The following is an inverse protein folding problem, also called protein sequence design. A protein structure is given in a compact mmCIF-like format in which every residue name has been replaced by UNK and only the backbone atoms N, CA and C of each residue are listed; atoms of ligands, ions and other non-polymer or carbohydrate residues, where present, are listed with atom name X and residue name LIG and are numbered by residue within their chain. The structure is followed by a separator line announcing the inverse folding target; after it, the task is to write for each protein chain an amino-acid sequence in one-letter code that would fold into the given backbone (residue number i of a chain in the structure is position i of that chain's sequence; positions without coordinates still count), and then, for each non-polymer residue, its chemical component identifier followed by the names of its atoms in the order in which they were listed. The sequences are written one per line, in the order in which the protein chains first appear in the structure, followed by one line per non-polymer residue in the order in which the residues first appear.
data_IF_161433843683
#
_entry.id   IF_161433843683
#
_cell.length_a   1.000
_cell.length_b   1.000
_cell.length_c   1.000
_cell.angle_alpha   90.00
_cell.angle_beta   90.00
_cell.angle_gamma   90.00
#
_symmetry.space_group_name_H-M   'P 1'
#
loop_
_entity.id
_entity.type
_entity.pdbx_description
1 polymer ?
#
# COMPACT_ATOMS: atom_id res chain seq x y z
N UNK A 1 -5.14 -27.55 -10.02
CA UNK A 1 -4.84 -28.12 -8.99
C UNK A 1 -3.91 -27.27 -8.69
N UNK A 2 -3.79 -26.34 -8.00
CA UNK A 2 -2.90 -25.57 -7.74
C UNK A 2 -2.31 -25.55 -6.76
N UNK A 3 -0.96 -26.11 -6.34
CA UNK A 3 -0.09 -26.02 -5.57
C UNK A 3 -0.56 -24.53 -3.91
N UNK A 4 -1.04 -25.77 -2.87
CA UNK A 4 -0.88 -24.46 -1.79
C UNK A 4 -0.08 -23.90 -0.81
N UNK A 5 0.88 -24.18 -1.72
CA UNK A 5 2.58 -24.03 -0.54
C UNK A 5 3.23 -22.38 -1.12
N UNK A 6 2.54 -21.20 -0.76
CA UNK A 6 3.20 -20.03 -0.85
C UNK A 6 3.07 -19.76 0.39
N UNK A 7 3.73 -19.74 1.21
CA UNK A 7 4.40 -19.96 2.69
C UNK A 7 3.77 -17.96 2.79
N UNK A 8 2.66 -18.00 3.64
CA UNK A 8 2.07 -17.01 4.24
C UNK A 8 3.35 -16.58 5.25
N UNK A 9 3.71 -15.21 5.29
CA UNK A 9 4.78 -14.30 6.36
C UNK A 9 3.55 -14.15 7.53
N UNK A 10 4.44 -15.16 8.52
CA UNK A 10 3.98 -15.12 9.76
C UNK A 10 2.69 -13.65 10.59
N UNK A 11 1.95 -13.99 10.68
CA UNK A 11 0.61 -13.52 11.34
C UNK A 11 1.62 -12.83 12.46
N UNK A 12 1.13 -11.59 13.20
CA UNK A 12 1.88 -10.81 14.21
C UNK A 12 1.78 -11.76 15.08
N UNK A 13 2.19 -11.76 16.10
CA UNK A 13 2.31 -12.99 17.57
C UNK A 13 1.01 -11.65 18.30
N UNK A 14 0.27 -12.46 18.63
CA UNK A 14 -0.71 -11.68 19.17
C UNK A 14 -0.28 -12.06 21.12
N UNK A 15 -0.34 -11.31 21.75
CA UNK A 15 -0.48 -11.81 23.11
C UNK A 15 -1.59 -12.71 23.39
N UNK A 16 -0.82 -13.75 24.59
CA UNK A 16 -1.16 -15.10 24.30
C UNK A 16 -1.36 -15.41 26.18
N UNK A 17 -2.16 -15.97 26.77
CA UNK A 17 -2.47 -16.32 28.12
C UNK A 17 -1.49 -16.60 29.19
N UNK A 18 -0.03 -15.96 28.93
CA UNK A 18 1.00 -15.88 29.99
C UNK A 18 1.23 -14.46 31.18
N UNK A 19 0.12 -14.01 31.23
CA UNK A 19 0.64 -12.68 32.35
C UNK A 19 -0.56 -11.88 32.72
N UNK A 20 -0.43 -11.12 33.61
CA UNK A 20 -2.06 -10.32 33.98
C UNK A 20 -2.46 -9.17 32.50
N UNK A 21 -3.57 -9.12 32.46
CA UNK A 21 -3.82 -8.51 31.19
C UNK A 21 -3.18 -6.84 31.38
N UNK A 22 -2.48 -6.17 30.32
CA UNK A 22 -2.20 -5.45 30.09
C UNK A 22 -3.14 -4.22 29.52
N UNK A 23 -3.34 -3.36 30.12
CA UNK A 23 -5.30 -2.55 30.01
C UNK A 23 -4.88 -2.28 28.43
N UNK A 24 -6.53 -2.92 28.30
CA UNK A 24 -6.90 -2.40 26.60
C UNK A 24 -6.63 -3.24 25.50
N UNK A 25 -6.25 -4.42 25.73
CA UNK A 25 -5.29 -5.83 25.15
C UNK A 25 -6.57 -6.82 24.86
N UNK A 26 -6.62 -7.24 23.69
CA UNK A 26 -7.50 -8.54 23.33
C UNK A 26 -6.58 -9.45 23.39
N UNK A 27 -6.85 -10.77 23.98
CA UNK A 27 -5.79 -11.73 24.13
C UNK A 27 -6.47 -12.91 22.94
N UNK A 28 -5.56 -13.17 22.22
CA UNK A 28 -5.74 -14.15 21.44
C UNK A 28 -5.87 -15.65 21.86
N UNK A 29 -6.89 -16.44 22.66
CA UNK A 29 -7.24 -17.75 23.12
C UNK A 29 -6.78 -18.84 21.62
N UNK A 30 -7.65 -19.13 20.36
CA UNK A 30 -7.28 -20.20 19.37
C UNK A 30 -7.41 -19.28 18.14
N UNK A 31 -6.14 -19.22 17.25
CA UNK A 31 -6.37 -19.06 15.68
C UNK A 31 -7.51 -20.12 14.99
N UNK A 32 -8.23 -19.81 13.96
CA UNK A 32 -8.82 -19.74 13.10
C UNK A 32 -8.78 -19.17 11.79
N UNK A 33 -8.34 -19.93 10.94
CA UNK A 33 -8.15 -19.76 9.18
C UNK A 33 -9.48 -20.21 8.83
N UNK A 34 -10.48 -19.34 8.44
CA UNK A 34 -11.91 -19.89 7.64
C UNK A 34 -11.70 -19.78 6.04
N UNK A 35 -10.63 -18.97 5.52
CA UNK A 35 -10.28 -19.36 4.40
C UNK A 35 -9.20 -18.72 3.83
N UNK A 36 -8.43 -19.66 2.80
CA UNK A 36 -7.51 -18.64 2.25
C UNK A 36 -7.23 -19.15 0.67
N UNK A 37 -6.41 -18.01 -0.01
CA UNK A 37 -6.44 -18.39 -1.27
C UNK A 37 -4.53 -17.65 -1.35
N UNK A 38 -3.85 -17.48 -2.64
CA UNK A 38 -2.78 -17.13 -2.77
C UNK A 38 -3.13 -15.43 -2.52
N UNK A 39 -4.21 -14.75 -2.72
CA UNK A 39 -4.33 -13.61 -2.70
C UNK A 39 -4.60 -13.33 -1.24
N UNK A 40 -5.17 -13.87 -0.41
CA UNK A 40 -5.96 -13.57 1.12
C UNK A 40 -6.07 -14.50 1.79
N UNK A 41 -5.33 -14.37 3.32
CA UNK A 41 -6.35 -15.49 4.32
C UNK A 41 -6.87 -14.37 5.03
N UNK A 42 -7.95 -14.95 5.66
CA UNK A 42 -9.21 -14.64 6.69
C UNK A 42 -9.17 -15.18 7.58
N UNK A 43 -8.54 -14.27 9.19
CA UNK A 43 -8.73 -15.31 10.12
C UNK A 43 -10.04 -15.35 10.89
N UNK A 44 -10.56 -15.98 11.79
CA UNK A 44 -11.77 -15.53 12.86
C UNK A 44 -11.23 -15.89 13.96
N UNK A 45 -10.19 -15.56 14.89
CA UNK A 45 -10.26 -16.06 16.05
C UNK A 45 -10.61 -15.94 17.13
N UNK A 46 -11.03 -17.20 17.70
CA UNK A 46 -11.43 -17.01 19.72
C UNK A 46 -10.22 -16.01 20.61
N UNK A 47 -11.01 -15.03 21.13
CA UNK A 47 -10.67 -13.86 21.64
C UNK A 47 -10.92 -13.50 23.08
N UNK A 48 -10.26 -13.14 24.07
CA UNK A 48 -11.27 -12.57 25.39
C UNK A 48 -10.22 -10.49 24.91
N UNK A 49 -11.81 -9.82 25.49
CA UNK A 49 -11.88 -8.72 25.10
C UNK A 49 -11.29 -7.97 26.40
N UNK A 50 -10.83 -6.97 26.64
CA UNK A 50 -10.48 -6.26 27.90
C UNK A 50 -11.15 -6.31 28.56
N UNK A 51 -12.60 -6.46 28.84
CA UNK A 51 -13.86 -6.47 29.66
C UNK A 51 -14.02 -7.73 30.20
N UNK A 52 -12.95 -8.93 29.64
CA UNK A 52 -13.13 -9.83 30.07
C UNK A 52 -14.35 -10.59 29.28
N UNK A 53 -15.12 -10.27 28.50
CA UNK A 53 -15.95 -11.02 27.65
C UNK A 53 -15.30 -11.77 26.49
N UNK A 54 -15.55 -13.19 26.68
CA UNK A 54 -15.23 -14.26 25.25
C UNK A 54 -15.60 -13.68 23.81
N UNK A 55 -15.36 -13.43 22.78
CA UNK A 55 -15.84 -13.32 21.39
C UNK A 55 -14.59 -13.54 20.27
N UNK A 56 -15.17 -13.72 19.02
CA UNK A 56 -14.47 -13.81 17.86
C UNK A 56 -13.57 -12.50 17.39
N UNK A 57 -12.51 -12.30 16.95
CA UNK A 57 -12.16 -11.14 15.82
C UNK A 57 -11.70 -11.45 14.48
N UNK A 58 -12.31 -10.68 13.81
CA UNK A 58 -11.46 -11.26 12.32
C UNK A 58 -10.16 -9.94 12.17
N UNK A 59 -9.33 -10.82 11.14
CA UNK A 59 -8.12 -10.15 10.35
C UNK A 59 -8.05 -10.77 9.55
N UNK A 60 -7.61 -10.00 8.41
CA UNK A 60 -7.38 -10.20 7.04
C UNK A 60 -6.12 -10.11 6.89
N UNK A 61 -5.49 -11.09 6.31
CA UNK A 61 -3.71 -11.04 5.19
C UNK A 61 -3.76 -11.08 3.94
N UNK A 62 -3.57 -9.66 3.27
CA UNK A 62 -3.19 -9.78 1.73
C UNK A 62 -1.84 -10.46 0.89
N UNK A 63 -1.91 -11.76 0.74
CA UNK A 63 -0.88 -12.15 -0.11
C UNK A 63 -0.15 -12.56 0.91
N UNK A 64 1.57 -12.26 1.05
CA UNK A 64 2.39 -12.20 1.74
C UNK A 64 2.57 -11.08 3.38
N UNK A 65 1.47 -10.35 3.00
CA UNK A 65 1.38 -9.96 4.33
C UNK A 65 1.71 -8.34 3.96
N UNK A 66 2.77 -8.26 3.15
CA UNK A 66 3.48 -7.02 2.76
C UNK A 66 2.61 -5.95 1.33
N UNK A 67 3.19 -5.42 1.13
CA UNK A 67 3.41 -4.17 0.30
C UNK A 67 4.19 -3.02 0.03
N UNK A 68 4.21 -2.46 -1.45
CA UNK A 68 5.03 -1.21 -1.52
C UNK A 68 4.56 -0.15 -2.28
N UNK A 69 4.61 0.74 -1.75
CA UNK A 69 3.87 2.00 -2.89
C UNK A 69 5.46 2.66 -3.73
N UNK A 70 4.97 3.16 -5.09
CA UNK A 70 6.15 4.06 -5.00
C UNK A 70 5.39 5.56 -5.34
N UNK A 71 5.92 6.42 -5.41
CA UNK A 71 5.66 7.76 -4.61
C UNK A 71 6.95 8.71 -6.36
N UNK A 72 6.84 8.54 -7.61
CA UNK A 72 7.07 8.91 -9.02
C UNK A 72 7.16 10.61 -8.45
N UNK A 73 8.68 11.23 -8.35
CA UNK A 73 8.85 12.87 -8.19
C UNK A 73 9.75 13.15 -9.03
N UNK A 74 9.44 14.19 -9.80
CA UNK A 74 10.33 14.85 -10.58
C UNK A 74 10.49 16.44 -10.27
N UNK A 75 11.49 17.27 -10.66
CA UNK A 75 11.44 18.59 -10.66
C UNK A 75 11.36 18.73 -12.48
N UNK A 76 9.82 19.30 -13.03
CA UNK A 76 10.18 19.47 -14.09
C UNK A 76 10.13 21.17 -14.75
N UNK A 77 11.02 21.48 -15.34
CA UNK A 77 10.37 23.09 -15.88
C UNK A 77 10.56 23.92 -14.74
N UNK A 78 11.08 24.01 -13.41
CA UNK A 78 10.72 23.93 -11.99
C UNK A 78 9.72 24.07 -11.13
N UNK A 79 8.79 22.91 -11.63
CA UNK A 79 7.08 23.07 -10.89
C UNK A 79 7.86 21.40 -10.40
N UNK A 80 7.10 20.97 -9.22
CA UNK A 80 7.23 19.61 -8.35
C UNK A 80 5.99 19.05 -9.58
N UNK A 81 6.40 17.37 -9.90
CA UNK A 81 4.99 16.61 -10.51
C UNK A 81 5.28 15.54 -9.93
N UNK A 82 4.40 14.71 -9.78
CA UNK A 82 4.23 13.07 -9.25
C UNK A 82 3.20 12.68 -10.57
N UNK A 83 3.75 11.35 -10.85
CA UNK A 83 3.77 10.17 -11.32
C UNK A 83 2.24 9.37 -10.94
N UNK A 84 1.19 9.54 -11.59
CA UNK A 84 -0.11 8.75 -11.02
C UNK A 84 -0.72 7.45 -12.20
N UNK A 85 -1.15 6.71 -11.46
CA UNK A 85 -1.32 5.17 -12.62
C UNK A 85 -2.69 5.51 -12.74
N UNK A 86 -3.14 5.44 -14.05
CA UNK A 86 -5.23 5.19 -13.87
C UNK A 86 -5.12 4.26 -14.59
N UNK A 87 -5.84 3.29 -13.52
CA UNK A 87 -6.03 1.71 -13.79
C UNK A 87 -7.59 1.46 -13.20
N UNK A 88 -8.07 0.09 -13.82
CA UNK A 88 -9.35 -0.17 -13.34
C UNK A 88 -9.16 -1.43 -12.06
N UNK A 89 -9.82 -0.90 -10.93
CA UNK A 89 -9.86 -1.78 -10.13
C UNK A 89 -11.01 -2.63 -10.05
N UNK A 90 -10.70 -4.07 -10.29
CA UNK A 90 -12.31 -5.09 -10.46
C UNK A 90 -13.01 -4.76 -9.17
N UNK A 91 -12.77 -4.68 -7.71
CA UNK A 91 -13.20 -4.48 -6.45
C UNK A 91 -14.11 -3.28 -6.37
N UNK A 92 -14.28 -2.32 -7.32
CA UNK A 92 -14.61 -1.37 -6.58
C UNK A 92 -15.39 -0.51 -8.40
N UNK A 93 -14.92 -1.64 -9.57
CA UNK A 93 -15.81 -1.30 -10.75
C UNK A 93 -15.67 -0.28 -11.36
N UNK A 94 -14.33 0.43 -11.66
CA UNK A 94 -14.35 1.61 -11.75
C UNK A 94 -12.65 2.52 -12.26
N UNK A 95 -12.28 2.92 -12.82
CA UNK A 95 -11.15 3.28 -12.97
C UNK A 95 -10.51 4.50 -12.07
N UNK A 96 -9.45 4.42 -10.68
CA UNK A 96 -9.43 4.70 -10.22
C UNK A 96 -7.68 5.46 -10.90
N UNK A 97 -7.31 7.01 -9.99
CA UNK A 97 -5.75 7.27 -9.90
C UNK A 97 -5.34 7.07 -8.15
N UNK A 98 -4.15 6.27 -8.71
CA UNK A 98 -3.02 5.76 -7.55
C UNK A 98 -1.77 6.03 -7.95
N UNK A 99 -0.98 5.84 -7.17
CA UNK A 99 0.45 5.68 -6.85
C UNK A 99 0.96 4.59 -6.97
N UNK A 100 1.63 4.11 -8.11
CA UNK A 100 2.78 3.05 -8.38
C UNK A 100 2.39 1.82 -7.62
N UNK A 101 1.62 0.49 -7.14
CA UNK A 101 1.57 -0.18 -5.76
C UNK A 101 1.33 -1.83 -6.44
N UNK A 102 2.28 -2.48 -5.42
CA UNK A 102 1.52 -3.79 -5.57
C UNK A 102 2.15 -4.84 -3.82
N UNK A 103 1.57 -6.04 -3.85
CA UNK A 103 2.17 -6.62 -2.75
C UNK A 103 3.50 -7.02 -3.32
N UNK A 104 4.37 -6.89 -2.08
CA UNK A 104 5.57 -7.39 -1.98
C UNK A 104 6.27 -8.45 -0.99
N UNK A 105 7.31 -9.55 -1.35
CA UNK A 105 7.84 -9.97 -0.04
C UNK A 105 8.43 -9.55 0.94
N UNK A 106 9.22 -8.59 0.57
CA UNK A 106 10.07 -7.39 1.81
C UNK A 106 9.48 -5.85 1.23
N UNK A 107 9.82 -5.32 2.08
CA UNK A 107 9.53 -3.34 2.00
C UNK A 107 11.06 -2.52 1.43
N UNK A 108 11.85 -3.14 0.61
CA UNK A 108 12.67 -2.96 0.09
C UNK A 108 12.44 -1.63 -0.99
N UNK A 109 13.52 -0.89 -1.44
CA UNK A 109 13.00 -0.27 -2.49
C UNK A 109 13.30 -0.92 -3.67
N UNK A 110 13.56 -1.91 -3.89
CA UNK A 110 13.87 -3.04 -4.82
C UNK A 110 12.32 -3.32 -5.00
N UNK A 111 11.78 -3.98 -4.64
CA UNK A 111 10.34 -4.18 -4.51
C UNK A 111 9.59 -3.25 -5.21
N UNK A 112 9.39 -1.52 -4.27
CA UNK A 112 8.61 -0.57 -4.95
C UNK A 112 9.48 -0.16 -6.64
N UNK A 113 10.55 -0.24 -7.08
CA UNK A 113 11.26 -0.30 -8.19
C UNK A 113 10.49 -1.61 -9.16
N UNK A 114 10.41 -2.65 -8.74
CA UNK A 114 9.71 -3.56 -9.57
C UNK A 114 8.24 -3.17 -10.02
N UNK A 115 7.65 -3.00 -9.01
CA UNK A 115 5.98 -2.72 -9.48
C UNK A 115 6.13 -0.84 -10.16
N UNK A 116 6.65 -0.02 -9.59
CA UNK A 116 7.01 1.17 -10.65
C UNK A 116 7.64 0.95 -12.02
N UNK A 117 8.07 -0.41 -12.17
CA UNK A 117 8.88 -0.26 -14.10
C UNK A 117 7.82 -1.30 -14.40
N UNK A 118 6.82 -1.97 -13.67
CA UNK A 118 6.02 -2.96 -14.69
C UNK A 118 4.92 -2.13 -14.51
N UNK A 119 4.15 -1.40 -13.64
CA UNK A 119 2.82 -0.70 -14.30
C UNK A 119 3.23 0.73 -14.79
N UNK A 120 4.84 0.90 -15.09
CA UNK A 120 5.02 2.71 -15.42
C UNK A 120 6.35 2.55 -16.93
N UNK A 121 6.80 1.80 -16.92
CA UNK A 121 8.56 1.58 -17.73
C UNK A 121 8.97 2.98 -16.67
N UNK A 122 8.82 3.12 -16.20
CA UNK A 122 10.10 4.90 -15.51
C UNK A 122 11.07 4.11 -14.72
N UNK A 123 12.31 4.15 -14.80
CA UNK A 123 13.61 4.36 -14.68
C UNK A 123 13.84 5.28 -13.76
N UNK A 124 14.25 5.13 -12.83
CA UNK A 124 14.87 6.15 -11.74
C UNK A 124 15.94 6.43 -11.23
N UNK A 125 16.62 7.27 -10.36
CA UNK A 125 17.65 7.33 -10.64
C UNK A 125 17.98 6.81 -9.34
N UNK A 126 17.51 7.40 -7.99
CA UNK A 126 17.57 7.47 -6.67
C UNK A 126 16.31 6.81 -5.85
N UNK A 127 16.09 6.66 -4.97
CA UNK A 127 14.94 6.24 -3.94
C UNK A 127 15.20 6.87 -2.45
N UNK A 128 14.24 7.06 -1.88
CA UNK A 128 14.32 7.62 -0.71
C UNK A 128 12.82 7.01 0.07
N UNK A 129 12.98 6.20 1.22
CA UNK A 129 12.01 5.87 1.80
C UNK A 129 11.41 6.86 2.78
N UNK A 130 9.95 7.04 2.56
CA UNK A 130 9.15 8.21 3.20
C UNK A 130 8.61 7.61 4.50
N UNK A 131 8.30 6.20 4.33
CA UNK A 131 7.36 5.57 5.67
C UNK A 131 6.83 4.30 5.73
N UNK A 132 5.71 4.22 6.36
CA UNK A 132 5.08 2.96 6.45
C UNK A 132 3.54 3.16 6.90
N UNK A 133 3.06 2.99 6.08
CA UNK A 133 1.54 2.63 6.29
C UNK A 133 0.61 1.46 6.25
N UNK A 134 -0.17 1.32 7.77
CA UNK A 134 -0.83 0.57 7.81
C UNK A 134 -2.55 0.71 6.83
N UNK A 135 -2.82 0.08 5.99
CA UNK A 135 -4.19 0.66 5.21
C UNK A 135 -5.00 0.55 6.17
N UNK A 136 -5.53 -0.46 6.79
CA UNK A 136 -6.50 -0.46 7.60
C UNK A 136 -6.48 -1.10 8.96
N UNK A 137 -6.19 -0.70 10.18
CA UNK A 137 -5.43 -1.43 11.39
C UNK A 137 -6.41 -1.81 11.69
N UNK A 138 -7.53 -1.83 11.89
CA UNK A 138 -9.01 -2.65 12.66
C UNK A 138 -9.51 -3.85 11.75
N UNK A 139 -8.55 -4.70 10.60
CA UNK A 139 -8.96 -5.47 10.37
C UNK A 139 -7.57 -5.97 9.59
N UNK A 140 -6.75 -5.17 8.66
CA UNK A 140 -5.83 -5.42 8.01
C UNK A 140 -4.56 -5.77 8.57
N UNK A 141 -3.52 -6.60 8.60
CA UNK A 141 -2.48 -6.90 8.74
C UNK A 141 -1.39 -6.68 8.10
N UNK A 142 -2.09 -5.98 7.22
CA UNK A 142 -0.48 -5.69 5.84
C UNK A 142 -0.31 -4.33 6.05
N UNK A 143 1.34 -4.31 6.04
CA UNK A 143 2.27 -2.95 5.91
C UNK A 143 3.00 -3.04 4.95
N UNK A 144 2.47 -1.42 4.85
CA UNK A 144 3.28 -0.68 2.88
C UNK A 144 3.82 -0.06 3.11
N UNK A 145 5.06 -0.51 2.41
CA UNK A 145 6.59 0.61 2.61
C UNK A 145 6.50 1.63 1.71
N UNK A 146 6.46 3.01 1.90
CA UNK A 146 6.26 4.40 0.84
C UNK A 146 7.30 4.79 0.45
N UNK A 147 8.19 4.66 -0.89
CA UNK A 147 9.00 5.15 -1.42
C UNK A 147 9.11 6.24 -2.38
N UNK A 148 9.71 7.30 -1.98
CA UNK A 148 9.85 8.40 -3.17
C UNK A 148 11.17 7.59 -4.23
N UNK A 149 10.64 8.20 -5.51
CA UNK A 149 11.69 7.58 -6.83
C UNK A 149 12.07 9.28 -7.47
N UNK A 150 13.17 9.28 -7.69
CA UNK A 150 13.18 10.37 -7.96
C UNK A 150 13.46 10.16 -9.65
N UNK A 151 13.30 11.16 -10.70
CA UNK A 151 13.12 10.91 -12.10
C UNK A 151 13.79 12.52 -12.70
N UNK A 152 13.93 11.99 -13.75
CA UNK A 152 14.79 13.05 -14.87
C UNK A 152 13.84 12.61 -16.16
N UNK A 153 12.80 13.90 -16.16
CA UNK A 153 11.85 13.84 -17.42
C UNK A 153 12.83 14.83 -18.68
N UNK A 154 12.43 14.66 -19.71
CA UNK A 154 12.01 14.92 -20.93
C UNK A 154 11.21 15.90 -21.44
N UNK A 155 10.23 15.32 -21.03
CA UNK A 155 8.08 15.60 -21.53
C UNK A 155 7.65 14.67 -20.41
N UNK A 156 6.53 15.67 -20.05
CA UNK A 156 5.60 14.66 -19.47
C UNK A 156 4.97 13.62 -19.97
N UNK A 157 5.16 13.45 -21.16
CA UNK A 157 4.19 11.81 -21.82
C UNK A 157 5.16 10.89 -21.49
N UNK A 158 4.09 10.12 -21.51
CA UNK A 158 4.52 8.90 -21.00
C UNK A 158 3.50 7.67 -22.01
N UNK A 159 3.89 6.82 -22.92
CA UNK A 159 2.90 6.34 -23.23
C UNK A 159 3.22 4.52 -23.00
N UNK A 160 4.02 4.47 -21.89
CA UNK A 160 3.45 3.36 -21.30
C UNK A 160 2.31 2.50 -20.90
N UNK A 161 1.80 0.85 -21.21
CA UNK A 161 0.62 0.65 -20.79
C UNK A 161 0.93 -0.66 -20.28
N UNK A 162 0.74 -0.69 -19.15
CA UNK A 162 1.15 -1.90 -18.54
C UNK A 162 0.57 -3.46 -18.94
N UNK A 163 0.98 -4.54 -19.27
CA UNK A 163 0.14 -5.56 -20.18
C UNK A 163 -1.11 -5.85 -19.37
N UNK A 164 -0.92 -7.04 -18.22
CA UNK A 164 -2.18 -7.36 -17.79
C UNK A 164 -3.24 -6.71 -16.97
N UNK A 165 -3.27 -5.40 -16.78
CA UNK A 165 -4.31 -4.39 -16.13
C UNK A 165 -4.54 -3.45 -16.89
N UNK A 166 -3.45 -3.07 -18.17
CA UNK A 166 -3.79 -1.63 -18.92
C UNK A 166 -3.74 -0.05 -18.03
N UNK A 167 -2.81 -0.62 -17.60
CA UNK A 167 -2.21 0.95 -16.14
C UNK A 167 -1.76 1.83 -17.57
N UNK A 168 -1.86 2.85 -17.00
CA UNK A 168 -1.21 3.77 -17.78
C UNK A 168 -0.95 5.30 -16.54
N UNK A 169 0.44 5.62 -16.85
CA UNK A 169 0.80 6.41 -16.35
C UNK A 169 0.44 7.52 -16.82
N UNK A 170 0.58 9.11 -15.74
CA UNK A 170 0.40 10.33 -16.03
C UNK A 170 1.14 11.51 -15.19
N UNK A 171 1.84 12.19 -15.33
CA UNK A 171 2.48 13.13 -14.84
C UNK A 171 1.58 14.66 -14.29
N UNK A 172 1.35 14.94 -12.96
CA UNK A 172 0.51 15.82 -12.73
C UNK A 172 1.26 16.76 -11.71
N UNK A 173 1.58 17.94 -11.56
CA UNK A 173 1.70 18.80 -10.95
C UNK A 173 1.29 18.67 -9.16
N UNK A 174 1.95 18.95 -8.70
CA UNK A 174 1.30 18.96 -7.01
C UNK A 174 0.23 19.52 -6.89
N UNK A 175 0.38 20.68 -7.20
CA UNK A 175 -1.62 21.46 -7.62
C UNK A 175 -2.58 20.76 -7.99
N UNK A 176 -2.01 20.05 -9.24
CA UNK A 176 -3.23 19.10 -9.84
C UNK A 176 -3.82 17.86 -8.82
N UNK A 177 -2.73 17.25 -8.45
CA UNK A 177 -3.17 16.41 -7.45
C UNK A 177 -3.63 16.81 -6.26
N UNK A 178 -3.36 17.50 -5.61
CA UNK A 178 -4.22 18.47 -4.63
C UNK A 178 -5.24 18.60 -4.68
N UNK A 179 -5.34 18.96 -6.29
CA UNK A 179 -7.28 18.98 -6.86
C UNK A 179 -7.80 17.91 -6.90
N UNK A 180 -7.15 17.49 -7.56
CA UNK A 180 -7.81 15.51 -7.22
C UNK A 180 -7.96 14.85 -5.97
N UNK A 181 -7.33 15.05 -4.90
CA UNK A 181 -7.42 14.96 -3.66
C UNK A 181 -9.02 15.68 -3.43
N UNK A 182 -8.79 17.06 -3.48
CA UNK A 182 -9.96 17.82 -3.13
C UNK A 182 -11.54 17.42 -4.19
N UNK A 183 -11.38 17.02 -4.88
CA UNK A 183 -12.98 16.79 -5.97
C UNK A 183 -12.93 15.48 -5.73
N UNK A 184 -12.32 14.63 -4.85
CA UNK A 184 -12.74 13.09 -4.78
C UNK A 184 -12.16 11.92 -5.83
N UNK A 185 -11.17 12.78 -7.03
CA UNK A 185 -10.99 11.69 -7.99
C UNK A 185 -9.72 10.77 -7.79
N UNK A 186 -8.74 11.18 -6.73
CA UNK A 186 -7.69 10.70 -5.79
C UNK A 186 -8.09 10.37 -4.54
N UNK A 187 -9.29 8.85 -4.44
CA UNK A 187 -9.68 8.44 -3.07
C UNK A 187 -8.91 7.35 -2.87
N UNK A 188 -7.80 7.07 -3.28
CA UNK A 188 -7.30 5.48 -2.53
C UNK A 188 -6.54 5.86 -1.31
N UNK A 189 -6.84 5.24 -0.81
CA UNK A 189 -6.45 5.59 0.75
C UNK A 189 -4.67 5.34 0.84
N UNK A 190 -3.84 4.15 0.38
CA UNK A 190 -2.43 3.98 0.54
C UNK A 190 -1.70 5.29 -0.11
N UNK A 191 -2.37 5.66 -1.48
CA UNK A 191 -2.32 6.91 -2.49
C UNK A 191 -2.03 8.29 -1.62
N UNK A 192 -3.26 8.49 -0.89
CA UNK A 192 -3.64 9.58 -0.10
C UNK A 192 -2.89 9.43 1.62
N UNK A 193 -2.35 9.13 2.28
CA UNK A 193 -1.31 8.44 3.02
C UNK A 193 0.24 8.62 2.73
N UNK A 194 0.47 8.00 1.49
CA UNK A 194 1.83 8.00 0.97
C UNK A 194 2.10 10.02 -0.01
N UNK A 195 1.23 10.45 -0.40
CA UNK A 195 0.81 12.21 -0.62
C UNK A 195 1.44 12.78 0.57
N UNK A 196 0.65 12.52 1.82
CA UNK A 196 0.89 12.71 3.11
C UNK A 196 2.29 13.12 3.69
N UNK A 197 2.67 11.75 3.56
CA UNK A 197 4.13 11.50 3.66
C UNK A 197 5.55 12.33 3.00
N UNK A 198 4.92 12.20 1.41
CA UNK A 198 5.95 12.94 0.63
C UNK A 198 5.76 14.98 1.09
N UNK A 199 4.74 15.06 1.69
CA UNK A 199 4.35 16.37 2.17
C UNK A 199 5.16 16.75 3.20
N UNK A 200 5.22 15.56 3.61
CA UNK A 200 6.29 16.31 4.92
C UNK A 200 7.35 15.65 5.04
N UNK A 201 8.02 15.54 4.31
CA UNK A 201 9.21 14.53 4.02
C UNK A 201 10.31 15.84 3.75
N UNK A 202 9.87 17.17 3.14
CA UNK A 202 10.60 18.16 3.04
C UNK A 202 11.21 17.75 1.56
N UNK A 203 10.48 17.00 0.40
CA UNK A 203 11.18 16.92 -0.67
C UNK A 203 9.94 17.81 -1.66
N UNK A 204 8.97 18.17 -1.24
CA UNK A 204 7.95 18.94 -1.87
C UNK A 204 7.62 20.16 -0.72
N UNK A 205 8.02 20.81 -1.29
CA UNK A 205 8.08 22.25 -0.42
C UNK A 205 6.43 23.28 -0.88
N UNK A 206 5.78 23.41 0.29
CA UNK A 206 4.67 24.22 -0.28
C UNK A 206 4.52 25.05 -1.45
N UNK A 207 3.49 25.21 -2.43
CA UNK A 207 3.22 25.76 -3.62
C UNK A 207 2.79 27.42 -2.66
#
# INVERSE_FOLDING_TARGET
MSNPDTAIKDLPDLPRDAGPPEEGVIRLVAEHVDYANRFVTVNFDDVVFPNGAEGRYTRISSGTGLGVVAVPYANFRGLPYLGLVRQYRYPTGEFTLEFPRGGSDDLSLAEAARELIEETGLEFTHGRKLGTIRPDTGILTTEVAAWCTFHALKDLENLHVEDETGATVRWYSVGEVMGLVLNGKLTCGISLAALALIQNSGIIHEV
#
